data_IF_820556346103
#
_entry.id   IF_820556346103
#
_cell.length_a   1.000
_cell.length_b   1.000
_cell.length_c   1.000
_cell.angle_alpha   90.00
_cell.angle_beta   90.00
_cell.angle_gamma   90.00
#
_symmetry.space_group_name_H-M   'P 1'
#
loop_
_entity.id
_entity.type
_entity.pdbx_description
1 polymer ?
#
# COMPACT_ATOMS: atom_id res chain seq x y z
N UNK A 1 -6.56 3.24 13.74
CA UNK A 1 -4.93 4.13 13.44
C UNK A 1 -4.80 3.25 11.58
N UNK A 2 -4.14 3.90 11.01
CA UNK A 2 -4.12 3.54 9.63
C UNK A 2 -3.49 2.26 9.09
N UNK A 3 -3.13 1.89 10.53
CA UNK A 3 -2.61 0.33 10.24
C UNK A 3 -3.04 -0.53 11.44
N UNK A 4 -4.34 -0.77 11.81
CA UNK A 4 -4.83 -2.08 13.01
C UNK A 4 -5.34 -3.00 12.32
N UNK A 5 -5.60 -3.64 13.83
CA UNK A 5 -6.35 -5.06 13.18
C UNK A 5 -7.28 -5.15 13.16
N UNK A 6 -8.24 -4.37 12.63
CA UNK A 6 -9.76 -4.38 12.12
C UNK A 6 -9.37 -4.22 10.64
N UNK A 7 -8.30 -3.55 10.07
CA UNK A 7 -7.95 -3.69 8.61
C UNK A 7 -7.26 -4.81 8.31
N UNK A 8 -6.48 -5.32 9.14
CA UNK A 8 -5.56 -6.74 9.11
C UNK A 8 -6.68 -8.01 8.95
N UNK A 9 -7.39 -8.01 9.76
CA UNK A 9 -8.89 -9.11 9.62
C UNK A 9 -9.52 -9.03 8.32
N UNK A 10 -9.51 -8.14 8.12
CA UNK A 10 -10.70 -7.56 6.79
C UNK A 10 -9.78 -7.76 5.68
N UNK A 11 -8.55 -7.15 5.68
CA UNK A 11 -7.59 -8.02 3.99
C UNK A 11 -7.90 -9.51 4.46
N UNK A 12 -7.97 -9.96 5.44
CA UNK A 12 -7.22 -11.91 5.89
C UNK A 12 -8.83 -12.52 5.37
N UNK A 13 -9.89 -11.85 5.49
CA UNK A 13 -11.24 -12.24 4.77
C UNK A 13 -11.34 -12.28 3.66
N UNK A 14 -11.00 -11.07 3.26
CA UNK A 14 -10.79 -10.58 1.58
C UNK A 14 -10.04 -11.68 0.70
N UNK A 15 -8.97 -11.86 1.39
CA UNK A 15 -8.22 -12.87 0.37
C UNK A 15 -8.19 -14.45 0.70
N UNK A 16 -9.18 -14.77 1.68
CA UNK A 16 -10.30 -15.80 1.40
C UNK A 16 -11.47 -15.95 0.80
N UNK A 17 -12.15 -14.95 0.92
CA UNK A 17 -13.76 -15.31 0.43
C UNK A 17 -13.92 -14.38 -0.88
N UNK A 18 -12.30 -13.77 -1.06
CA UNK A 18 -13.10 -12.84 -2.15
C UNK A 18 -14.04 -11.65 -1.86
N UNK A 19 -14.31 -11.14 -3.03
CA UNK A 19 -15.24 -9.69 -2.87
C UNK A 19 -16.51 -10.11 -2.44
N UNK A 20 -16.81 -10.55 -0.93
CA UNK A 20 -17.94 -11.03 -0.60
C UNK A 20 -19.07 -9.47 -0.76
N UNK A 21 -18.81 -8.78 -0.86
CA UNK A 21 -19.76 -7.86 0.13
C UNK A 21 -19.70 -6.85 -1.28
N UNK A 22 -19.31 -6.62 -2.00
CA UNK A 22 -19.31 -5.47 -3.31
C UNK A 22 -18.05 -4.61 -2.72
N UNK A 23 -18.22 -4.32 -1.26
CA UNK A 23 -17.57 -3.02 -1.22
C UNK A 23 -15.98 -3.52 -0.84
N UNK A 24 -15.60 -4.97 -1.45
CA UNK A 24 -14.51 -5.14 -1.31
C UNK A 24 -12.99 -5.32 -2.17
N UNK A 25 -13.86 -5.01 -3.71
CA UNK A 25 -13.36 -4.64 -4.71
C UNK A 25 -12.01 -4.37 -5.01
N UNK A 26 -11.62 -2.95 -4.39
CA UNK A 26 -10.59 -2.47 -3.82
C UNK A 26 -9.22 -3.72 -3.62
N UNK A 27 -9.98 -4.50 -1.95
CA UNK A 27 -9.21 -5.00 -2.04
C UNK A 27 -8.65 -6.64 -2.85
N UNK A 28 -9.54 -6.99 -3.17
CA UNK A 28 -9.48 -7.83 -4.20
C UNK A 28 -8.74 -7.98 -5.18
N UNK A 29 -8.84 -6.50 -5.89
CA UNK A 29 -8.15 -6.58 -7.57
C UNK A 29 -6.47 -6.44 -6.83
N UNK A 30 -6.08 -5.53 -6.19
CA UNK A 30 -5.07 -5.69 -5.23
C UNK A 30 -4.18 -6.64 -4.94
N UNK A 31 -4.88 -7.65 -4.33
CA UNK A 31 -4.32 -8.68 -3.80
C UNK A 31 -4.31 -9.72 -5.28
N UNK A 32 -5.25 -9.76 -6.63
CA UNK A 32 -4.77 -10.06 -7.44
C UNK A 32 -3.66 -9.52 -7.94
N UNK A 33 -3.77 -8.26 -8.23
CA UNK A 33 -2.17 -7.88 -9.07
C UNK A 33 -1.02 -8.43 -7.86
N UNK A 34 -0.94 -9.00 -6.56
CA UNK A 34 0.31 -9.44 -5.76
C UNK A 34 -0.06 -11.44 -5.25
N UNK A 35 0.59 -11.98 -6.54
CA UNK A 35 0.18 -13.26 -6.80
C UNK A 35 1.22 -13.88 -5.89
N UNK A 36 2.56 -13.30 -5.84
CA UNK A 36 3.78 -13.85 -5.00
C UNK A 36 3.42 -13.23 -3.49
N UNK A 37 2.44 -12.82 -2.47
CA UNK A 37 1.99 -12.69 -1.08
C UNK A 37 0.57 -13.79 -1.14
N UNK A 38 0.25 -14.47 -2.61
CA UNK A 38 -1.30 -15.47 -1.70
C UNK A 38 -0.64 -16.43 -1.15
N UNK A 39 0.33 -16.74 -0.86
CA UNK A 39 0.64 -17.60 0.12
C UNK A 39 0.25 -17.55 1.44
N UNK A 40 0.66 -16.13 1.87
CA UNK A 40 0.87 -15.64 3.16
C UNK A 40 -0.82 -15.93 3.85
N UNK A 41 -1.38 -15.47 2.94
CA UNK A 41 -2.91 -15.39 3.46
C UNK A 41 -3.74 -16.42 3.67
N UNK A 42 -2.85 -17.53 3.74
CA UNK A 42 -3.82 -19.29 3.43
C UNK A 42 -2.59 -20.25 4.49
N UNK A 43 -1.89 -19.77 4.40
CA UNK A 43 -0.34 -20.37 5.43
C UNK A 43 -0.82 -19.82 6.89
N UNK A 44 -1.59 -21.05 7.53
CA UNK A 44 -1.63 -20.41 9.06
C UNK A 44 -0.30 -20.22 9.75
N UNK A 45 0.98 -20.79 9.75
CA UNK A 45 2.24 -20.44 9.72
C UNK A 45 3.04 -19.12 9.78
N UNK A 46 2.10 -18.66 8.99
CA UNK A 46 2.42 -16.89 8.22
C UNK A 46 2.09 -15.76 9.20
N UNK A 47 2.81 -15.28 9.73
CA UNK A 47 2.11 -13.98 10.15
C UNK A 47 2.33 -12.90 8.83
N UNK A 48 1.34 -12.42 8.55
CA UNK A 48 1.23 -11.37 7.30
C UNK A 48 1.40 -9.92 7.72
N UNK A 49 1.32 -9.79 8.74
CA UNK A 49 1.64 -8.57 9.75
C UNK A 49 3.08 -8.46 10.18
N UNK A 50 4.26 -9.33 9.84
CA UNK A 50 5.45 -9.93 10.18
C UNK A 50 6.18 -9.37 8.80
N UNK A 51 7.36 -8.92 8.91
CA UNK A 51 8.29 -8.98 7.84
C UNK A 51 8.67 -10.60 7.27
N UNK A 52 8.53 -10.96 5.99
CA UNK A 52 8.73 -12.11 5.54
C UNK A 52 9.46 -12.37 4.34
N UNK A 53 10.39 -12.88 3.80
CA UNK A 53 10.91 -13.32 2.81
C UNK A 53 10.29 -13.58 1.73
N UNK A 54 10.03 -12.72 0.72
CA UNK A 54 9.46 -13.20 -0.40
C UNK A 54 10.46 -12.76 -1.91
N UNK A 55 10.67 -13.78 -2.67
CA UNK A 55 11.65 -13.16 -3.88
C UNK A 55 13.06 -12.89 -3.41
N UNK A 56 13.50 -12.90 -2.67
CA UNK A 56 14.85 -12.31 -1.92
C UNK A 56 14.28 -11.12 -1.40
N UNK A 57 13.43 -10.10 -1.28
CA UNK A 57 13.40 -9.27 -0.91
C UNK A 57 12.35 -9.37 0.94
N UNK A 58 12.73 -8.55 1.49
CA UNK A 58 12.06 -8.41 2.90
C UNK A 58 10.95 -7.35 3.10
N UNK A 59 9.55 -8.12 2.77
CA UNK A 59 8.36 -7.57 2.60
C UNK A 59 7.77 -7.57 3.88
N UNK A 60 6.90 -6.69 4.61
CA UNK A 60 5.76 -6.79 5.24
C UNK A 60 3.86 -6.66 4.80
N UNK A 61 3.51 -8.30 4.25
CA UNK A 61 2.54 -8.18 3.45
C UNK A 61 1.48 -7.36 3.77
N UNK A 62 0.97 -7.21 5.28
CA UNK A 62 -0.16 -6.48 5.44
C UNK A 62 0.21 -4.73 5.03
N UNK A 63 1.63 -4.59 5.73
CA UNK A 63 2.14 -2.86 5.22
C UNK A 63 1.95 -2.34 3.87
N UNK A 64 2.31 -3.70 2.74
CA UNK A 64 2.32 -3.09 1.67
C UNK A 64 0.71 -3.33 0.87
N UNK A 65 0.03 -3.99 1.41
CA UNK A 65 -1.64 -3.95 0.98
C UNK A 65 -1.91 -2.31 1.26
N UNK A 66 -2.02 -2.68 2.72
CA UNK A 66 -2.75 -1.15 3.43
C UNK A 66 -2.12 0.04 2.52
N UNK A 67 -0.73 0.34 2.24
CA UNK A 67 0.23 1.23 1.76
C UNK A 67 -0.82 1.51 0.14
N UNK A 68 -1.14 0.25 -0.80
CA UNK A 68 -1.86 0.36 -1.93
C UNK A 68 -3.45 1.12 -1.31
N UNK A 69 -3.94 0.93 -0.44
CA UNK A 69 -5.33 1.47 -0.16
C UNK A 69 -4.89 2.99 0.50
N UNK A 70 -3.94 3.50 1.10
CA UNK A 70 -3.83 4.46 1.26
C UNK A 70 -3.51 5.48 0.19
N UNK A 71 -2.40 5.34 -0.68
CA UNK A 71 -2.27 5.78 -2.07
C UNK A 71 -3.51 6.08 -3.03
N UNK A 72 -4.13 4.95 -3.31
CA UNK A 72 -5.70 4.92 -4.05
C UNK A 72 -6.18 5.79 -3.55
N UNK A 73 -6.22 5.94 -2.15
CA UNK A 73 -7.19 6.92 -1.67
C UNK A 73 -6.82 8.38 -1.62
N UNK A 74 -5.73 8.54 -1.87
CA UNK A 74 -5.27 10.12 -1.77
C UNK A 74 -5.58 10.05 -3.44
N UNK A 75 -4.66 9.53 -4.35
CA UNK A 75 -5.39 9.96 -5.88
C UNK A 75 -6.47 10.09 -5.87
N UNK A 76 -7.86 9.18 -5.89
CA UNK A 76 -8.76 9.21 -5.43
C UNK A 76 -9.57 10.56 -5.03
N UNK A 77 -9.54 10.88 -3.82
CA UNK A 77 -9.64 11.97 -3.30
C UNK A 77 -9.13 13.76 -3.53
N UNK A 78 -7.83 12.91 -4.22
CA UNK A 78 -7.28 14.41 -4.41
C UNK A 78 -6.56 14.99 -3.62
N UNK A 79 -6.35 14.21 -2.37
CA UNK A 79 -5.68 15.02 -0.84
C UNK A 79 -4.60 13.65 -0.95
N UNK A 80 -3.42 14.69 -0.47
CA UNK A 80 -2.82 15.88 -1.30
C UNK A 80 -2.41 15.85 -2.62
N UNK A 81 -2.80 16.95 -3.36
CA UNK A 81 -3.14 17.14 -4.49
C UNK A 81 -1.79 16.76 -5.40
N UNK A 82 -0.43 16.92 -4.92
CA UNK A 82 0.73 16.41 -5.30
C UNK A 82 0.81 14.98 -5.60
N UNK A 83 -0.05 13.99 -4.88
CA UNK A 83 -0.17 12.51 -5.17
C UNK A 83 -0.83 12.57 -6.30
N UNK A 84 -1.65 12.97 -6.74
CA UNK A 84 -2.69 12.49 -8.04
C UNK A 84 -1.67 13.36 -8.79
N UNK A 85 -0.99 14.38 -8.62
CA UNK A 85 -0.29 15.11 -9.62
C UNK A 85 0.43 13.87 -10.22
N UNK A 86 1.63 13.90 -9.32
CA UNK A 86 2.90 12.99 -9.69
C UNK A 86 2.33 11.64 -10.03
N UNK A 87 1.11 10.80 -9.95
CA UNK A 87 0.38 9.59 -10.05
C UNK A 87 0.17 9.58 -11.78
N UNK A 88 -0.61 11.03 -12.43
CA UNK A 88 -0.75 11.38 -13.62
C UNK A 88 0.38 11.23 -14.78
N UNK A 89 1.62 12.04 -14.15
CA UNK A 89 2.36 12.38 -14.61
C UNK A 89 4.05 10.85 -14.80
N UNK A 90 3.33 10.11 -13.56
CA UNK A 90 4.18 9.02 -14.11
C UNK A 90 3.21 7.99 -15.28
N UNK A 91 2.16 8.27 -14.99
CA UNK A 91 1.89 7.40 -15.97
C UNK A 91 1.53 8.20 -17.87
N UNK A 92 1.45 9.04 -17.74
CA UNK A 92 1.59 10.36 -19.02
C UNK A 92 3.05 9.89 -19.33
N UNK A 93 3.83 9.11 -18.77
CA UNK A 93 5.21 9.10 -19.17
C UNK A 93 5.69 7.40 -19.75
N UNK A 94 4.60 6.79 -19.62
CA UNK A 94 4.67 5.20 -20.24
C UNK A 94 4.81 4.18 -18.45
N UNK A 95 4.66 4.80 -17.24
CA UNK A 95 4.69 3.64 -16.49
C UNK A 95 3.27 3.14 -16.26
N UNK A 96 3.25 1.89 -15.72
CA UNK A 96 2.11 1.42 -15.51
C UNK A 96 1.24 1.97 -14.28
N UNK A 97 -0.32 1.72 -14.24
CA UNK A 97 -0.48 2.38 -13.12
C UNK A 97 -0.10 1.52 -11.50
N UNK A 98 0.07 0.15 -11.48
CA UNK A 98 0.15 -0.75 -10.83
C UNK A 98 2.12 -0.17 -10.32
N UNK A 99 3.17 0.26 -11.16
CA UNK A 99 4.18 0.88 -11.11
C UNK A 99 4.24 2.32 -10.47
N UNK A 100 3.25 2.86 -10.91
CA UNK A 100 3.25 4.76 -10.65
C UNK A 100 3.02 4.60 -8.98
N UNK A 101 1.87 3.49 -8.41
CA UNK A 101 1.23 3.42 -6.67
C UNK A 101 2.55 3.30 -6.28
N UNK A 102 3.15 1.64 -6.69
CA UNK A 102 4.54 1.31 -6.04
C UNK A 102 5.49 2.52 -5.79
N UNK A 103 5.89 3.43 -7.25
CA UNK A 103 6.91 4.82 -6.39
C UNK A 103 6.11 5.77 -5.72
N UNK A 104 4.77 5.88 -5.94
CA UNK A 104 4.41 6.65 -4.48
C UNK A 104 4.05 6.11 -3.22
N UNK A 105 3.90 5.35 -3.31
CA UNK A 105 4.33 4.05 -2.10
C UNK A 105 5.54 4.04 -1.41
N UNK A 106 6.46 4.29 -2.17
CA UNK A 106 7.95 4.04 -1.49
C UNK A 106 8.46 5.41 -0.96
N UNK A 107 8.13 6.52 -1.64
CA UNK A 107 8.18 7.92 -0.83
C UNK A 107 7.02 7.78 0.97
N UNK A 108 5.64 7.36 0.81
CA UNK A 108 5.26 7.17 2.32
C UNK A 108 5.35 6.32 2.81
N UNK A 109 6.03 5.14 2.59
CA UNK A 109 6.50 4.16 3.73
C UNK A 109 7.58 4.30 3.94
N UNK A 110 8.87 5.01 3.13
CA UNK A 110 9.85 5.59 4.02
C UNK A 110 9.48 6.68 4.96
N UNK A 111 8.94 7.11 4.76
CA UNK A 111 8.22 8.92 5.56
C UNK A 111 7.60 7.92 7.12
N UNK A 112 6.60 7.14 6.61
CA UNK A 112 6.11 6.57 7.73
C UNK A 112 6.80 5.41 8.61
N UNK A 113 7.66 5.14 8.36
CA UNK A 113 8.36 4.39 8.91
C UNK A 113 9.57 5.04 9.68
N UNK A 114 9.61 6.21 9.24
CA UNK A 114 10.95 7.08 9.97
C UNK A 114 10.21 7.72 11.06
N UNK A 115 8.37 8.12 10.62
CA UNK A 115 8.32 9.14 11.73
C UNK A 115 7.96 7.54 12.93
N UNK A 116 7.28 6.48 12.81
CA UNK A 116 7.05 5.56 13.64
C UNK A 116 8.41 5.46 14.45
N UNK A 117 9.35 4.72 14.30
CA UNK A 117 10.60 4.64 14.58
C UNK A 117 11.10 5.99 15.35
N UNK A 118 10.54 7.23 15.46
CA UNK A 118 11.03 8.64 16.08
C UNK A 118 9.63 8.67 17.01
N UNK A 119 8.78 7.87 16.86
CA UNK A 119 7.51 8.87 17.55
C UNK A 119 7.21 9.90 17.02
N UNK A 120 7.37 10.48 16.10
CA UNK A 120 7.45 11.70 15.60
C UNK A 120 5.87 12.01 14.60
N UNK A 121 5.29 13.27 14.70
CA UNK A 121 4.17 13.03 13.32
C UNK A 121 4.75 12.90 11.87
N UNK A 122 4.03 12.16 10.88
CA UNK A 122 3.97 12.32 9.47
C UNK A 122 4.55 13.06 8.91
N UNK A 123 5.82 13.15 8.15
CA UNK A 123 6.23 14.94 7.66
C UNK A 123 5.60 15.27 6.22
N UNK A 124 4.40 15.75 6.05
CA UNK A 124 3.55 15.58 4.75
C UNK A 124 4.73 16.18 4.15
N UNK A 125 5.29 18.05 4.52
CA UNK A 125 6.25 18.12 3.63
C UNK A 125 7.41 18.34 3.20
N UNK A 126 7.78 16.84 3.45
CA UNK A 126 8.97 15.68 2.82
C UNK A 126 8.13 14.81 2.11
N UNK A 127 6.97 14.62 2.00
CA UNK A 127 6.00 13.92 1.42
C UNK A 127 5.87 14.24 0.09
N UNK A 128 4.89 15.72 -0.11
CA UNK A 128 4.94 16.80 -1.21
C UNK A 128 5.86 17.07 -1.71
N UNK A 129 7.18 17.21 -1.31
CA UNK A 129 8.37 17.88 -1.52
C UNK A 129 9.25 16.31 -2.29
N UNK A 130 9.13 15.43 -2.11
CA UNK A 130 9.29 13.90 -2.67
C UNK A 130 8.98 13.61 -3.77
N UNK A 131 7.12 13.71 -3.97
CA UNK A 131 6.81 13.42 -5.12
C UNK A 131 6.97 14.48 -6.00
N UNK A 132 7.33 15.40 -6.33
CA UNK A 132 7.94 16.47 -7.33
C UNK A 132 9.18 16.06 -7.74
N UNK A 133 10.10 14.63 -7.56
CA UNK A 133 11.03 15.07 -8.36
C UNK A 133 10.94 13.30 -8.98
N UNK A 134 9.29 12.61 -8.80
CA UNK A 134 8.69 11.68 -9.59
C UNK A 134 8.19 12.00 -11.37
#
# INVERSE_FOLDING_TARGET
MLFDADLLEHIRLVAREGDVSGDDREIADILELHPELARVWNDPGLDPARPLEIEGQTVNPFVHIALHLIIGRQIRQGVPSEVKKAYLHLVERGESEHQALHLLMGWYGKLYFESVRKSDAFDESRYVQGLAFL
#
